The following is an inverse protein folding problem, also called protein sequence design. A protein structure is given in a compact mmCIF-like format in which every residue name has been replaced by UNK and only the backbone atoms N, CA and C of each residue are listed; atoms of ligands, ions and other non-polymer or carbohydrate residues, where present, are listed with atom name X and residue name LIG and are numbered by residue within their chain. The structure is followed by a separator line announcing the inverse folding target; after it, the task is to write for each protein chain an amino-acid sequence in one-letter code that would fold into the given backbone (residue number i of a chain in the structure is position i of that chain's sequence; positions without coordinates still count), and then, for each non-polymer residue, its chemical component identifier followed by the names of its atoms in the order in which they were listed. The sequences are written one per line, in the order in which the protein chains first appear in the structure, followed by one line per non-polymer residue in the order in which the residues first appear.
data_IF_056088832499
#
_entry.id   IF_056088832499
#
_cell.length_a   1.000
_cell.length_b   1.000
_cell.length_c   1.000
_cell.angle_alpha   90.00
_cell.angle_beta   90.00
_cell.angle_gamma   90.00
#
_symmetry.space_group_name_H-M   'P 1'
#
loop_
_entity.id
_entity.type
_entity.pdbx_description
1 polymer ?
#
# COMPACT_ATOMS: atom_id res chain seq x y z
N UNK A 1 4.99 -23.07 1.99
CA UNK A 1 4.64 -22.30 0.94
C UNK A 1 4.57 -21.02 1.23
N UNK A 2 6.00 -20.66 1.54
CA UNK A 2 6.09 -19.13 1.48
C UNK A 2 6.56 -18.07 0.38
N UNK A 3 7.67 -18.71 -0.66
CA UNK A 3 8.39 -17.67 -1.69
C UNK A 3 7.80 -17.48 -2.38
N UNK A 4 6.53 -17.94 -2.94
CA UNK A 4 5.89 -17.75 -4.09
C UNK A 4 4.87 -16.68 -4.38
N UNK A 5 4.24 -16.38 -2.86
CA UNK A 5 3.41 -15.38 -2.53
C UNK A 5 3.79 -14.11 -2.37
N UNK A 6 5.16 -14.14 -1.94
CA UNK A 6 5.91 -12.57 -1.33
C UNK A 6 6.12 -12.08 -2.67
N UNK A 7 6.47 -13.11 -3.56
CA UNK A 7 6.62 -12.33 -5.29
C UNK A 7 5.46 -11.36 -6.06
N UNK A 8 4.26 -12.20 -5.88
CA UNK A 8 2.99 -11.62 -5.88
C UNK A 8 2.68 -10.32 -5.48
N UNK A 9 2.88 -10.30 -4.19
CA UNK A 9 2.65 -9.27 -3.34
C UNK A 9 3.94 -8.02 -3.34
N UNK A 10 4.88 -8.41 -4.03
CA UNK A 10 6.28 -7.33 -4.38
C UNK A 10 5.73 -6.69 -5.62
N UNK A 11 5.39 -7.68 -6.58
CA UNK A 11 5.05 -7.04 -7.98
C UNK A 11 3.43 -6.10 -8.14
N UNK A 12 2.63 -6.38 -7.21
CA UNK A 12 1.84 -5.83 -7.15
C UNK A 12 1.85 -4.26 -6.18
N UNK A 13 2.47 -4.57 -5.07
CA UNK A 13 3.03 -3.02 -4.88
C UNK A 13 3.84 -2.32 -5.52
N UNK A 14 4.97 -2.75 -6.40
CA UNK A 14 5.65 -2.16 -7.15
C UNK A 14 4.68 -1.13 -8.36
N UNK A 15 3.36 -2.24 -9.15
CA UNK A 15 2.39 -1.81 -9.81
C UNK A 15 1.59 -0.61 -9.05
N UNK A 16 1.56 -0.85 -7.95
CA UNK A 16 0.52 0.07 -7.13
C UNK A 16 1.46 1.51 -7.04
N UNK A 17 2.65 1.79 -6.71
CA UNK A 17 3.41 1.93 -6.69
C UNK A 17 4.14 3.69 -8.47
N UNK A 18 3.84 2.63 -9.01
CA UNK A 18 3.92 2.90 -10.20
C UNK A 18 2.69 3.82 -10.92
N UNK A 19 1.50 3.60 -10.50
CA UNK A 19 0.24 3.72 -10.65
C UNK A 19 0.01 5.08 -10.14
N UNK A 20 0.77 5.33 -8.89
CA UNK A 20 0.18 6.03 -7.95
C UNK A 20 1.53 7.26 -7.53
N UNK A 21 2.57 7.15 -8.03
CA UNK A 21 3.15 8.38 -8.03
C UNK A 21 3.87 8.56 -10.09
N UNK A 22 3.31 7.78 -11.17
CA UNK A 22 3.74 8.32 -12.11
C UNK A 22 2.56 8.28 -13.35
N UNK A 23 1.60 7.24 -13.29
CA UNK A 23 0.31 7.42 -14.24
C UNK A 23 -0.98 8.51 -13.30
N UNK A 24 -0.94 8.29 -12.02
CA UNK A 24 -1.87 9.51 -11.47
C UNK A 24 -1.62 10.89 -12.07
N UNK A 25 -0.54 11.31 -12.22
CA UNK A 25 0.01 12.55 -12.76
C UNK A 25 -0.38 12.94 -13.74
N UNK A 26 -0.78 11.64 -15.09
CA UNK A 26 -1.43 11.88 -16.58
C UNK A 26 -3.07 11.89 -16.03
N UNK A 27 -3.44 11.94 -14.98
CA UNK A 27 -4.90 11.39 -14.80
C UNK A 27 -5.72 13.41 -15.38
N UNK A 28 -6.76 13.59 -15.64
CA UNK A 28 -7.25 14.91 -16.04
C UNK A 28 -6.57 16.35 -15.08
N UNK A 29 -5.64 17.37 -16.42
CA UNK A 29 -5.13 17.75 -15.03
C UNK A 29 -5.60 19.41 -14.89
N UNK A 30 -6.99 19.37 -14.74
CA UNK A 30 -7.68 20.57 -14.40
C UNK A 30 -8.48 20.98 -15.07
N UNK A 31 -9.98 20.79 -15.08
CA UNK A 31 -10.50 20.46 -13.49
C UNK A 31 -10.64 19.03 -13.76
N UNK A 32 -10.57 18.35 -12.68
CA UNK A 32 -10.47 17.33 -12.54
C UNK A 32 -11.80 16.22 -12.81
N UNK A 33 -12.44 15.34 -12.93
CA UNK A 33 -13.79 14.78 -13.08
C UNK A 33 -14.44 15.37 -12.26
N UNK A 34 -14.12 15.46 -10.84
CA UNK A 34 -15.20 16.07 -9.71
C UNK A 34 -15.19 17.29 -9.89
N UNK A 35 -14.35 18.26 -9.81
CA UNK A 35 -14.66 19.63 -10.16
C UNK A 35 -15.33 20.00 -11.53
N UNK A 36 -14.89 19.15 -12.77
CA UNK A 36 -16.10 19.45 -13.62
C UNK A 36 -17.34 18.98 -13.30
N UNK A 37 -17.84 18.44 -12.54
CA UNK A 37 -19.25 18.05 -11.92
C UNK A 37 -19.51 19.05 -10.92
N UNK A 38 -18.75 19.72 -10.05
CA UNK A 38 -19.34 20.25 -9.72
C UNK A 38 -19.51 21.97 -9.97
N UNK A 39 -18.83 22.44 -11.18
CA UNK A 39 -18.88 23.22 -11.76
C UNK A 39 -20.16 23.77 -12.82
N UNK A 40 -21.12 22.33 -13.08
CA UNK A 40 -21.96 22.07 -13.64
C UNK A 40 -23.26 23.22 -13.22
N UNK A 41 -23.91 24.26 -14.00
CA UNK A 41 -24.39 25.70 -13.40
C UNK A 41 -23.81 26.57 -13.65
N UNK A 42 -22.38 26.94 -13.02
CA UNK A 42 -21.67 27.96 -13.21
C UNK A 42 -21.21 28.65 -14.46
N UNK A 43 -20.52 30.09 -14.41
CA UNK A 43 -20.00 30.11 -15.46
C UNK A 43 -18.56 30.25 -14.69
N UNK A 44 -17.27 30.35 -15.31
CA UNK A 44 -15.91 30.38 -14.89
C UNK A 44 -15.40 31.41 -15.56
N UNK A 45 -14.21 32.02 -15.84
CA UNK A 45 -13.26 32.80 -16.54
C UNK A 45 -12.33 31.79 -16.89
N UNK A 46 -11.49 32.39 -16.97
CA UNK A 46 -9.77 31.97 -17.80
C UNK A 46 -8.95 31.43 -16.34
N UNK A 47 -9.48 32.13 -15.52
CA UNK A 47 -8.57 31.73 -14.40
C UNK A 47 -9.38 30.62 -13.30
N UNK A 48 -10.09 29.96 -13.36
CA UNK A 48 -11.09 28.70 -12.94
C UNK A 48 -11.71 29.45 -12.12
N UNK A 49 -12.21 31.24 -11.88
CA UNK A 49 -13.37 31.84 -10.76
C UNK A 49 -14.32 31.65 -11.33
N UNK A 50 -15.49 31.28 -10.20
CA UNK A 50 -16.89 31.58 -10.70
C UNK A 50 -17.33 32.98 -10.57
N UNK A 51 -17.64 33.04 -11.93
CA UNK A 51 -18.44 34.59 -12.17
C UNK A 51 -19.74 34.67 -12.08
N UNK A 52 -20.15 33.42 -12.27
CA UNK A 52 -21.92 33.57 -12.71
C UNK A 52 -22.49 32.14 -12.32
N UNK A 53 -23.38 32.05 -12.44
CA UNK A 53 -24.64 30.88 -12.08
C UNK A 53 -25.06 30.61 -10.89
N UNK A 54 -25.44 29.05 -11.28
CA UNK A 54 -25.78 27.98 -9.87
C UNK A 54 -25.33 26.99 -9.60
N UNK A 55 -24.58 26.88 -8.66
CA UNK A 55 -23.56 25.39 -9.09
C UNK A 55 -23.50 25.04 -7.30
N UNK A 56 -22.94 23.43 -7.29
CA UNK A 56 -22.56 22.78 -5.67
C UNK A 56 -21.15 23.54 -5.50
N UNK A 57 -19.94 24.32 -6.42
CA UNK A 57 -19.28 25.12 -5.51
C UNK A 57 -19.08 26.21 -5.33
N UNK A 58 -20.25 27.13 -5.51
CA UNK A 58 -20.61 28.32 -4.49
C UNK A 58 -20.51 27.65 -3.06
N UNK A 59 -21.12 26.63 -2.66
CA UNK A 59 -20.75 26.05 -1.17
C UNK A 59 -19.88 25.31 -0.46
N UNK A 60 -18.79 25.39 -1.26
CA UNK A 60 -17.50 25.20 -0.97
C UNK A 60 -16.75 26.33 0.27
N UNK A 61 -16.89 25.58 1.38
CA UNK A 61 -16.45 25.65 2.55
C UNK A 61 -15.04 25.72 2.46
N UNK A 62 -14.11 26.91 3.65
CA UNK A 62 -12.47 26.22 3.84
C UNK A 62 -12.65 25.33 4.60
N UNK A 63 -12.40 24.14 4.86
CA UNK A 63 -12.25 22.94 5.70
C UNK A 63 -10.76 23.36 6.39
N UNK A 64 -11.19 22.97 7.80
CA UNK A 64 -10.48 22.85 9.07
C UNK A 64 -8.86 22.33 8.39
N UNK A 65 -8.59 21.27 7.16
CA UNK A 65 -7.96 20.27 6.71
C UNK A 65 -7.62 20.55 5.50
N UNK A 66 -7.57 22.21 4.98
CA UNK A 66 -7.16 22.91 4.08
C UNK A 66 -5.74 23.26 4.44
N UNK A 67 -5.66 23.65 5.50
CA UNK A 67 -4.26 23.93 5.86
C UNK A 67 -3.37 22.69 5.98
N UNK A 68 -4.07 21.63 5.75
CA UNK A 68 -2.95 20.56 6.05
C UNK A 68 -1.93 19.99 5.18
N UNK A 69 -1.02 19.27 5.52
CA UNK A 69 0.13 18.86 4.69
C UNK A 69 0.15 18.31 3.63
N UNK A 70 -1.61 17.57 3.09
CA UNK A 70 -1.63 16.57 2.19
C UNK A 70 -3.20 17.45 1.72
N UNK A 71 -3.34 18.23 1.48
CA UNK A 71 -4.58 19.49 1.07
C UNK A 71 -4.34 19.23 -0.64
N UNK A 72 -5.36 19.14 -1.20
CA UNK A 72 -5.24 19.32 -3.26
C UNK A 72 -3.96 18.52 -3.27
N UNK A 73 -4.16 17.10 -2.64
CA UNK A 73 -3.08 16.09 -3.03
C UNK A 73 -1.91 16.34 -2.68
N UNK A 74 -1.40 17.41 -2.31
CA UNK A 74 0.32 17.79 -2.42
C UNK A 74 0.97 17.40 -1.41
N UNK A 75 2.28 17.54 -1.14
CA UNK A 75 2.93 17.49 -0.02
C UNK A 75 3.30 19.04 0.55
N UNK A 76 3.13 19.59 1.52
CA UNK A 76 3.40 20.69 2.29
C UNK A 76 5.13 20.78 1.92
N UNK A 77 5.59 21.67 1.06
CA UNK A 77 7.23 21.96 0.78
C UNK A 77 7.95 21.73 -0.45
N UNK A 78 6.89 20.81 -1.17
CA UNK A 78 7.37 20.46 -2.68
C UNK A 78 6.40 21.36 -3.66
N UNK A 79 6.89 22.13 -4.31
CA UNK A 79 6.56 23.29 -5.11
C UNK A 79 6.75 23.16 -6.61
N UNK A 80 6.74 21.56 -7.05
CA UNK A 80 6.56 21.40 -8.38
C UNK A 80 5.08 19.96 -7.98
N UNK A 81 4.16 20.33 -8.45
CA UNK A 81 2.46 19.86 -8.37
C UNK A 81 2.54 18.46 -8.66
N UNK A 82 3.64 18.22 -10.05
CA UNK A 82 3.39 16.56 -10.24
C UNK A 82 3.98 16.07 -9.29
N UNK A 83 5.36 16.41 -8.63
CA UNK A 83 5.98 15.97 -8.10
C UNK A 83 5.62 15.45 -6.33
N UNK A 84 4.70 16.69 -6.24
CA UNK A 84 3.90 16.78 -5.07
C UNK A 84 2.67 15.72 -5.09
N UNK A 85 1.80 15.55 -6.31
CA UNK A 85 0.54 14.71 -6.35
C UNK A 85 1.45 13.07 -6.77
N UNK A 86 2.56 13.14 -7.23
CA UNK A 86 3.26 11.98 -6.83
C UNK A 86 3.34 10.99 -5.72
N UNK A 87 4.30 11.59 -4.56
CA UNK A 87 4.71 11.56 -3.61
C UNK A 87 3.37 11.30 -2.42
N UNK A 88 2.45 12.29 -2.39
CA UNK A 88 1.07 12.07 -1.90
C UNK A 88 0.58 10.60 -2.02
N UNK A 89 0.41 10.59 -3.05
CA UNK A 89 -0.17 9.12 -3.93
C UNK A 89 0.82 7.94 -3.19
N UNK A 90 2.04 8.25 -3.46
CA UNK A 90 3.33 7.07 -2.67
C UNK A 90 2.63 6.70 -1.32
N UNK A 91 2.26 8.19 -0.80
CA UNK A 91 2.66 7.79 1.00
C UNK A 91 1.38 6.83 1.21
N UNK A 92 -0.04 7.09 0.50
CA UNK A 92 -1.24 6.86 0.69
C UNK A 92 -0.74 4.95 0.42
N UNK A 93 -0.31 4.50 -0.48
CA UNK A 93 -0.31 3.11 -1.01
C UNK A 93 0.93 2.91 0.21
N UNK A 94 2.01 3.32 0.98
CA UNK A 94 2.75 2.65 1.83
C UNK A 94 1.65 2.50 2.72
N UNK A 95 1.07 3.38 3.49
CA UNK A 95 0.57 3.42 4.44
C UNK A 95 -1.01 2.69 4.63
N UNK A 96 -1.42 2.35 3.56
CA UNK A 96 -2.77 0.72 3.28
C UNK A 96 -1.55 -0.18 3.29
N UNK A 97 -0.49 -0.16 3.07
CA UNK A 97 0.17 -1.83 2.84
C UNK A 97 0.30 -1.84 4.32
N UNK A 98 0.98 -0.82 5.33
CA UNK A 98 1.08 -0.75 6.53
C UNK A 98 0.36 -1.05 7.71
N UNK A 99 -1.00 -0.24 7.66
CA UNK A 99 -2.36 -0.95 8.22
C UNK A 99 -3.08 -2.15 8.00
N UNK A 100 -3.09 -2.63 6.49
CA UNK A 100 -3.51 -3.85 5.70
C UNK A 100 -2.44 -4.94 6.48
N UNK A 101 -1.09 -4.84 6.36
CA UNK A 101 0.19 -6.26 6.94
C UNK A 101 0.23 -6.02 7.94
N UNK A 102 -0.14 -4.87 8.87
CA UNK A 102 0.26 -5.09 10.43
C UNK A 102 -1.03 -5.75 11.08
N UNK A 103 -2.16 -5.15 10.78
CA UNK A 103 -3.50 -5.99 11.30
C UNK A 103 -3.44 -7.52 10.47
N UNK A 104 -2.98 -7.65 9.68
CA UNK A 104 -3.03 -9.42 9.01
C UNK A 104 -1.68 -10.14 10.00
N UNK A 105 -0.79 -8.89 10.17
CA UNK A 105 0.10 -9.66 11.39
C UNK A 105 -0.25 -9.94 12.70
N UNK A 106 -1.39 -8.96 13.00
CA UNK A 106 -1.60 -9.36 14.28
C UNK A 106 -2.86 -10.43 14.57
N UNK A 107 -3.04 -10.64 13.50
CA UNK A 107 -4.70 -11.44 13.49
C UNK A 107 -4.00 -12.75 13.03
N UNK A 108 -3.03 -13.02 12.02
CA UNK A 108 -2.48 -14.31 12.49
C UNK A 108 -2.36 -15.40 13.37
N UNK A 109 -3.08 -16.35 13.55
CA UNK A 109 -2.69 -17.10 14.46
C UNK A 109 -1.32 -17.97 14.23
N UNK A 110 -0.40 -17.84 15.02
CA UNK A 110 0.66 -18.92 14.86
C UNK A 110 0.49 -20.20 14.85
N UNK A 111 0.98 -20.95 14.37
CA UNK A 111 1.08 -22.49 13.66
C UNK A 111 1.43 -22.87 15.65
N UNK A 112 1.44 -23.72 16.20
CA UNK A 112 1.43 -24.26 17.00
C UNK A 112 3.00 -25.52 16.50
N UNK A 113 3.84 -24.87 17.07
CA UNK A 113 4.99 -25.73 16.68
C UNK A 113 4.80 -27.03 18.01
N UNK A 114 4.59 -28.14 16.57
CA UNK A 114 3.68 -29.79 17.79
C UNK A 114 5.57 -30.38 17.95
N UNK A 115 5.98 -30.37 18.87
CA UNK A 115 7.00 -30.92 18.96
C UNK A 115 7.17 -32.41 18.52
N UNK A 116 7.64 -32.56 17.65
CA UNK A 116 7.92 -33.84 16.81
C UNK A 116 7.91 -35.08 17.95
N UNK A 117 7.40 -36.29 18.03
CA UNK A 117 7.60 -37.15 18.96
C UNK A 117 9.24 -38.09 18.67
N UNK A 118 10.53 -37.05 18.89
CA UNK A 118 11.76 -37.26 18.86
C UNK A 118 12.09 -38.12 20.33
N UNK A 119 11.34 -39.11 21.08
CA UNK A 119 11.73 -39.84 22.13
C UNK A 119 11.93 -40.94 22.23
N UNK A 120 13.25 -41.03 21.75
CA UNK A 120 14.36 -42.11 22.32
C UNK A 120 16.00 -42.41 21.59
N UNK A 121 16.35 -42.90 21.94
CA UNK A 121 17.73 -42.92 21.60
C UNK A 121 18.40 -43.93 20.83
N UNK A 122 18.58 -44.01 19.52
CA UNK A 122 18.84 -45.30 18.52
C UNK A 122 19.87 -46.40 19.65
N UNK A 123 19.68 -47.23 19.96
CA UNK A 123 20.23 -48.11 21.13
C UNK A 123 21.33 -48.69 19.88
N UNK A 124 22.21 -48.58 20.76
CA UNK A 124 23.85 -49.30 20.61
C UNK A 124 23.91 -50.43 19.74
N UNK A 125 23.39 -51.42 18.43
CA UNK A 125 23.80 -52.83 18.38
C UNK A 125 25.23 -52.74 18.08
N UNK A 126 25.77 -53.34 18.46
CA UNK A 126 27.66 -53.37 19.03
C UNK A 126 27.14 -55.37 19.04
N UNK A 127 26.47 -55.82 17.85
CA UNK A 127 27.07 -57.07 17.38
C UNK A 127 27.87 -57.56 16.69
N UNK A 128 29.45 -57.26 17.12
CA UNK A 128 30.65 -57.85 16.42
C UNK A 128 31.06 -58.77 17.34
N UNK A 129 30.88 -60.04 17.12
CA UNK A 129 30.73 -61.18 16.99
C UNK A 129 32.16 -62.15 16.34
N UNK A 130 33.16 -61.86 15.75
CA UNK A 130 33.78 -62.29 14.77
C UNK A 130 34.16 -64.19 14.97
N UNK A 131 33.91 -64.88 14.36
CA UNK A 131 34.16 -66.09 14.47
C UNK A 131 35.69 -66.81 15.06
N UNK A 132 36.20 -67.44 15.60
CA UNK A 132 36.70 -68.00 16.27
C UNK A 132 36.83 -69.91 16.62
N UNK A 133 37.40 -70.11 15.81
CA UNK A 133 38.16 -72.06 16.01
C UNK A 133 38.45 -72.32 16.85
N UNK A 134 38.26 -73.41 17.24
CA UNK A 134 38.79 -74.72 18.13
C UNK A 134 37.71 -75.97 18.78
N UNK A 135 37.95 -77.27 18.93
CA UNK A 135 38.93 -78.10 18.18
C UNK A 135 38.24 -79.35 18.19
#
# INVERSE_FOLDING_TARGET
MRKRSWGFVAAGLLVALLLAGVVSNYASSHPDGLDSSLLKGCTVNADDEITGGSCPAQRARDHELADSPLADYGIRGVDNGFLSTGLSGVVGVLLTFAVGGGLFWLLRRRPADTPGPDGRPAGHDDDRQPAGTVG
#
